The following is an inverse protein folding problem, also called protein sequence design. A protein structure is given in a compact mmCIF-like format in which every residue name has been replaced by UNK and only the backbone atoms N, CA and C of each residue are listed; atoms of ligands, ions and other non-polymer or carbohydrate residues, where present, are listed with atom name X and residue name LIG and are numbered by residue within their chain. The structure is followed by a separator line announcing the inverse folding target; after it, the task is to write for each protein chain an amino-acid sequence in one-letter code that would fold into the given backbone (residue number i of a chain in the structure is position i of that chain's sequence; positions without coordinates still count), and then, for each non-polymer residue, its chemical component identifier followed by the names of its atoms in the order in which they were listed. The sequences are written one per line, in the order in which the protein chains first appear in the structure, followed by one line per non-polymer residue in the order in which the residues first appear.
data_IF_023916172598
#
_entry.id   IF_023916172598
#
_cell.length_a   1.000
_cell.length_b   1.000
_cell.length_c   1.000
_cell.angle_alpha   90.00
_cell.angle_beta   90.00
_cell.angle_gamma   90.00
#
_symmetry.space_group_name_H-M   'P 1'
#
loop_
_entity.id
_entity.type
_entity.pdbx_description
1 polymer ?
#
# COMPACT_ATOMS: atom_id res chain seq x y z
N UNK A 1 -15.40 5.54 15.21
CA UNK A 1 -14.34 4.78 14.78
C UNK A 1 -14.52 5.61 13.47
N UNK A 2 -13.23 6.79 13.52
CA UNK A 2 -12.85 7.00 12.03
C UNK A 2 -12.36 6.67 10.55
N UNK A 3 -12.65 5.49 10.26
CA UNK A 3 -12.03 5.00 9.37
C UNK A 3 -11.34 5.64 7.92
N UNK A 4 -10.31 6.49 8.23
CA UNK A 4 -9.66 7.45 7.45
C UNK A 4 -9.44 6.68 6.47
N UNK A 5 -9.86 6.22 5.36
CA UNK A 5 -9.23 5.83 3.70
C UNK A 5 -8.32 6.44 3.32
N UNK A 6 -7.76 7.27 4.00
CA UNK A 6 -6.93 8.12 3.57
C UNK A 6 -5.62 7.21 2.71
N UNK A 7 -5.53 6.55 3.81
CA UNK A 7 -3.69 5.68 3.97
C UNK A 7 -4.42 3.79 3.88
N UNK A 8 -3.90 3.53 2.69
CA UNK A 8 -4.13 1.79 2.31
C UNK A 8 -3.10 1.29 1.77
N UNK A 9 -2.85 0.20 2.19
CA UNK A 9 -2.02 -0.91 1.88
C UNK A 9 -2.84 -2.00 1.00
N UNK A 10 -2.64 -2.31 0.16
CA UNK A 10 -3.46 -2.61 -1.02
C UNK A 10 -2.50 -4.43 -1.52
N UNK A 11 -2.84 -4.96 -1.16
CA UNK A 11 -2.26 -6.39 -1.07
C UNK A 11 -2.79 -7.20 -2.46
N UNK A 12 -2.77 -8.58 -2.86
CA UNK A 12 -3.52 -8.97 -3.99
C UNK A 12 -3.46 -10.32 -3.95
N UNK A 13 -4.62 -11.38 -3.58
CA UNK A 13 -5.17 -12.37 -3.09
C UNK A 13 -4.35 -13.59 -4.14
N UNK A 14 -3.51 -13.42 -5.18
CA UNK A 14 -2.79 -14.48 -5.97
C UNK A 14 -1.22 -14.51 -5.41
N UNK A 15 -1.04 -13.34 -4.34
CA UNK A 15 0.62 -12.94 -3.34
C UNK A 15 -0.08 -13.34 -1.83
N UNK A 16 -0.47 -14.28 -1.41
CA UNK A 16 -0.68 -14.36 -0.25
C UNK A 16 0.45 -14.04 0.79
N UNK A 17 1.49 -14.56 0.43
CA UNK A 17 3.04 -14.66 1.31
C UNK A 17 4.08 -13.39 0.75
N UNK A 18 3.62 -12.21 1.19
CA UNK A 18 3.59 -11.13 1.04
C UNK A 18 5.14 -10.52 1.69
N UNK A 19 6.46 -10.79 1.92
CA UNK A 19 7.08 -10.32 2.54
C UNK A 19 7.24 -8.36 2.43
N UNK A 20 7.30 -7.96 1.16
CA UNK A 20 7.07 -6.26 1.08
C UNK A 20 6.02 -6.01 1.36
N UNK A 21 4.67 -6.31 1.66
CA UNK A 21 4.05 -6.02 2.05
C UNK A 21 3.81 -6.07 3.67
N UNK A 22 4.49 -7.01 4.28
CA UNK A 22 4.06 -7.29 5.59
C UNK A 22 5.67 -5.67 6.13
N UNK A 23 6.75 -5.87 5.31
CA UNK A 23 7.72 -4.31 5.49
C UNK A 23 6.78 -3.37 5.64
N UNK A 24 6.30 -3.24 4.88
CA UNK A 24 5.41 -1.90 4.36
C UNK A 24 4.48 -1.56 5.77
N UNK A 25 3.97 -2.74 6.26
CA UNK A 25 2.95 -2.53 7.38
C UNK A 25 3.87 -1.99 8.69
N UNK A 26 4.97 -3.49 8.78
CA UNK A 26 6.05 -2.84 9.99
C UNK A 26 6.37 -1.31 10.02
N UNK A 27 7.07 -0.89 8.85
CA UNK A 27 7.28 0.63 8.52
C UNK A 27 6.24 1.83 9.06
N UNK A 28 5.02 1.29 8.55
CA UNK A 28 4.05 2.41 8.70
C UNK A 28 3.46 2.51 10.16
N UNK A 29 3.73 1.21 10.61
CA UNK A 29 3.70 1.19 12.37
C UNK A 29 4.23 1.88 12.95
N UNK A 30 5.65 1.56 12.92
CA UNK A 30 6.93 1.74 13.40
C UNK A 30 6.63 3.69 13.20
N UNK A 31 6.12 4.27 12.17
CA UNK A 31 5.73 5.84 11.85
C UNK A 31 4.58 6.18 12.82
N UNK A 32 4.04 5.23 13.19
CA UNK A 32 2.49 5.70 14.05
C UNK A 32 1.63 6.09 12.87
N UNK A 33 1.53 5.59 11.79
CA UNK A 33 0.67 5.71 10.84
C UNK A 33 -0.69 4.71 10.58
N UNK A 34 -2.03 5.34 11.02
CA UNK A 34 -2.89 4.62 10.98
C UNK A 34 -3.10 3.88 9.46
N UNK A 35 -3.76 2.55 8.70
CA UNK A 35 -4.15 2.10 7.78
C UNK A 35 -4.99 1.64 7.49
N UNK A 36 -5.61 1.43 6.17
CA UNK A 36 -6.35 0.12 5.88
C UNK A 36 -5.63 -0.66 4.90
N UNK A 37 -5.86 -2.35 4.71
CA UNK A 37 -5.35 -3.21 4.26
C UNK A 37 -6.49 -3.89 3.78
N UNK A 38 -6.34 -3.61 2.08
CA UNK A 38 -7.28 -4.25 1.39
C UNK A 38 -6.77 -5.21 0.68
N UNK A 39 -6.83 -6.82 0.78
CA UNK A 39 -6.75 -8.00 0.08
C UNK A 39 -7.62 -8.08 -1.71
N UNK A 40 -7.06 -7.29 -2.50
CA UNK A 40 -7.87 -7.28 -3.36
C UNK A 40 -7.40 -8.83 -4.51
N UNK A 41 -8.51 -8.29 -5.02
CA UNK A 41 -9.30 -9.78 -5.94
C UNK A 41 -8.11 -9.22 -7.35
N UNK A 42 -8.62 -10.15 -8.70
CA UNK A 42 -8.09 -9.99 -9.93
C UNK A 42 -8.54 -8.77 -10.49
N UNK A 43 -9.67 -8.24 -10.33
CA UNK A 43 -10.75 -7.35 -11.21
C UNK A 43 -10.61 -6.00 -10.41
N UNK A 44 -10.25 -5.71 -9.03
CA UNK A 44 -10.04 -4.80 -8.23
C UNK A 44 -8.65 -4.16 -8.72
N UNK A 45 -7.58 -4.93 -8.56
CA UNK A 45 -6.28 -5.01 -8.47
C UNK A 45 -5.99 -4.33 -10.03
N UNK A 46 -7.25 -4.95 -10.82
CA UNK A 46 -6.46 -5.06 -12.18
C UNK A 46 -7.05 -2.99 -12.82
N UNK A 47 -8.13 -2.81 -11.96
CA UNK A 47 -8.47 -1.21 -12.30
C UNK A 47 -7.46 -0.16 -11.49
N UNK A 48 -6.65 -0.82 -10.42
CA UNK A 48 -5.96 -0.06 -9.71
C UNK A 48 -5.04 0.33 -10.38
N UNK A 49 -4.22 -0.73 -11.33
CA UNK A 49 -3.16 -0.74 -12.40
C UNK A 49 -3.48 0.20 -13.01
N UNK A 50 -4.62 0.51 -13.35
CA UNK A 50 -4.63 1.57 -14.99
C UNK A 50 -5.10 2.83 -14.26
N UNK A 51 -4.85 3.05 -13.16
CA UNK A 51 -4.41 4.34 -12.25
C UNK A 51 -3.40 4.70 -11.57
N UNK A 52 -2.70 3.66 -10.88
CA UNK A 52 -1.33 3.73 -10.12
C UNK A 52 -0.27 3.58 -11.72
N UNK A 53 -0.56 3.22 -12.67
CA UNK A 53 0.29 2.32 -13.76
C UNK A 53 1.36 1.31 -12.83
N UNK A 54 1.32 0.93 -11.94
CA UNK A 54 2.08 0.18 -10.99
C UNK A 54 1.66 -1.38 -11.23
N UNK A 55 2.02 -2.20 -11.39
CA UNK A 55 1.81 -3.94 -11.17
C UNK A 55 2.24 -4.79 -10.11
N UNK A 56 2.73 -3.53 -9.58
CA UNK A 56 3.60 -4.36 -8.31
C UNK A 56 2.55 -4.78 -6.96
N UNK A 57 2.75 -5.51 -5.44
CA UNK A 57 2.41 -5.23 -4.58
C UNK A 57 3.27 -5.19 -3.54
N UNK A 58 3.53 -4.27 -2.72
CA UNK A 58 2.20 -3.74 -2.12
C UNK A 58 2.11 -2.46 -3.20
N UNK A 59 0.43 -2.20 -3.09
CA UNK A 59 0.07 -0.95 -3.66
C UNK A 59 -0.26 0.08 -2.42
N UNK A 60 0.81 1.42 -2.08
CA UNK A 60 0.47 1.96 -1.15
C UNK A 60 0.44 3.83 -1.48
N UNK A 61 -0.92 3.87 -0.97
CA UNK A 61 -1.51 5.09 -0.66
C UNK A 61 -1.42 5.74 0.25
N UNK A 62 -1.22 7.04 0.73
CA UNK A 62 -0.79 7.76 1.87
C UNK A 62 -1.42 9.33 1.64
N UNK A 63 -2.39 9.51 2.04
CA UNK A 63 -3.02 11.23 2.42
C UNK A 63 -3.81 11.19 1.28
N UNK A 64 -4.38 9.75 0.37
CA UNK A 64 -5.17 9.82 -0.97
C UNK A 64 -3.99 9.78 -2.00
N UNK A 65 -2.88 9.89 -1.85
CA UNK A 65 -1.89 10.35 -2.81
C UNK A 65 -1.26 8.55 -3.23
N UNK A 66 -1.24 8.19 -4.34
CA UNK A 66 -0.48 7.04 -4.84
C UNK A 66 1.29 7.37 -4.46
N UNK A 67 1.65 6.48 -3.44
CA UNK A 67 3.15 6.12 -3.11
C UNK A 67 3.64 5.20 -3.76
N UNK A 68 3.83 3.98 -4.14
CA UNK A 68 4.09 3.48 -4.86
C UNK A 68 4.02 1.71 -4.04
N UNK A 69 5.77 1.23 -4.35
CA UNK A 69 5.67 -0.13 -3.35
C UNK A 69 6.83 0.40 -2.01
N UNK A 70 7.25 -0.88 -1.70
CA UNK A 70 7.86 -0.61 -0.19
C UNK A 70 9.25 0.33 -0.69
N UNK A 71 9.78 0.18 -1.70
CA UNK A 71 10.84 1.05 -1.86
C UNK A 71 10.77 2.27 -2.15
N UNK A 72 9.21 2.55 -2.60
CA UNK A 72 8.85 4.36 -3.24
C UNK A 72 8.58 4.86 -1.47
N UNK A 73 7.84 3.99 -0.43
CA UNK A 73 7.53 4.36 0.25
C UNK A 73 8.87 4.50 1.33
N UNK A 74 9.67 4.03 1.41
CA UNK A 74 10.94 3.58 2.33
C UNK A 74 11.64 5.64 1.92
N UNK A 75 11.83 5.44 0.48
CA UNK A 75 12.44 6.60 -0.16
C UNK A 75 11.27 8.39 0.53
N UNK A 76 9.69 8.05 0.18
CA UNK A 76 9.32 8.94 0.49
C UNK A 76 9.22 9.54 2.33
N UNK A 77 9.73 8.67 3.28
CA UNK A 77 10.37 8.58 4.49
C UNK A 77 11.43 9.23 4.93
N UNK A 78 12.68 9.38 4.20
CA UNK A 78 14.11 9.10 3.78
C UNK A 78 14.09 10.76 3.35
N UNK A 79 12.89 11.31 2.57
CA UNK A 79 13.25 12.38 1.76
C UNK A 79 12.49 13.70 2.77
N UNK A 80 12.17 13.75 4.38
CA UNK A 80 11.93 14.56 5.11
C UNK A 80 12.78 14.66 6.31
#
# INVERSE_FOLDING_TARGET
MNIELNNVLVRHQSVPECDWCDKSKDLLDQKGIKYTIIDSDKKFFWNLMQVTHSKKVPQIILNGEFVGDYNDLVEHFNGT
#
